data_IF_558876026642
#
_entry.id   IF_558876026642
#
_cell.length_a   1.000
_cell.length_b   1.000
_cell.length_c   1.000
_cell.angle_alpha   90.00
_cell.angle_beta   90.00
_cell.angle_gamma   90.00
#
_symmetry.space_group_name_H-M   'P 1'
#
loop_
_entity.id
_entity.type
_entity.pdbx_description
1 polymer ?
#
# COMPACT_ATOMS: atom_id res chain seq x y z
N UNK A 1 -19.39 12.67 -0.36
CA UNK A 1 -17.91 12.48 -0.04
C UNK A 1 -18.35 11.79 1.48
N UNK A 2 -17.47 10.13 1.40
CA UNK A 2 -17.79 9.93 2.62
C UNK A 2 -17.04 9.92 3.82
N UNK A 3 -17.51 10.64 4.42
CA UNK A 3 -16.64 11.04 5.72
C UNK A 3 -15.37 10.30 6.39
N UNK A 4 -14.45 9.71 6.15
CA UNK A 4 -13.51 8.88 6.39
C UNK A 4 -12.54 9.33 8.18
N UNK A 5 -12.69 9.09 8.91
CA UNK A 5 -12.18 9.91 10.23
C UNK A 5 -10.67 9.16 10.34
N UNK A 6 -9.52 9.43 10.32
CA UNK A 6 -8.32 9.55 10.73
C UNK A 6 -7.91 9.40 12.08
N UNK A 7 -7.49 8.71 12.89
CA UNK A 7 -7.37 9.09 14.33
C UNK A 7 -6.78 8.07 15.05
N UNK A 8 -5.40 8.73 15.84
CA UNK A 8 -4.56 7.98 16.81
C UNK A 8 -5.23 7.37 18.07
N UNK A 9 -4.91 6.61 18.38
CA UNK A 9 -5.44 6.24 19.75
C UNK A 9 -4.81 6.60 20.88
N UNK A 10 -5.44 7.35 21.83
CA UNK A 10 -4.95 7.90 22.96
C UNK A 10 -4.67 6.73 24.09
N UNK A 11 -3.56 6.75 25.00
CA UNK A 11 -3.69 5.78 25.91
C UNK A 11 -3.80 6.88 27.11
N UNK A 12 -4.95 6.41 27.91
CA UNK A 12 -5.32 6.72 29.03
C UNK A 12 -5.10 6.00 30.50
N UNK A 13 -4.34 6.28 30.82
CA UNK A 13 -4.00 5.93 32.61
C UNK A 13 -4.90 6.28 33.72
N UNK A 14 -6.03 4.59 34.05
CA UNK A 14 -6.37 4.83 34.74
C UNK A 14 -5.68 5.10 36.62
N UNK A 15 -5.79 6.48 36.57
CA UNK A 15 -5.64 6.61 38.00
C UNK A 15 -6.46 6.10 39.48
N UNK A 16 -5.42 4.92 40.03
CA UNK A 16 -5.93 4.37 41.13
C UNK A 16 -6.81 5.48 42.29
N UNK A 17 -8.42 5.32 42.16
CA UNK A 17 -8.84 5.97 43.27
C UNK A 17 -10.34 5.79 42.66
N UNK A 18 -11.15 5.81 43.68
CA UNK A 18 -12.53 4.53 43.70
C UNK A 18 -13.32 5.55 42.98
N UNK A 19 -14.56 4.47 42.27
CA UNK A 19 -15.72 4.96 41.97
C UNK A 19 -16.09 5.48 40.69
N UNK A 20 -15.55 5.81 39.64
CA UNK A 20 -15.44 6.08 38.63
C UNK A 20 -16.81 5.63 37.97
N UNK A 21 -17.71 5.68 36.81
CA UNK A 21 -18.58 5.18 36.28
C UNK A 21 -17.97 4.32 34.91
N UNK A 22 -17.36 2.67 35.21
CA UNK A 22 -16.74 2.09 34.51
C UNK A 22 -17.29 2.15 32.77
N UNK A 23 -15.97 2.35 32.77
CA UNK A 23 -15.32 2.52 31.17
C UNK A 23 -16.40 1.43 30.51
N UNK A 24 -17.04 1.24 29.73
CA UNK A 24 -17.69 0.12 28.90
C UNK A 24 -16.37 0.35 27.79
N UNK A 25 -16.51 -1.06 27.35
CA UNK A 25 -15.34 -1.02 25.66
C UNK A 25 -16.56 -1.55 24.58
N UNK A 26 -16.07 -0.67 23.53
CA UNK A 26 -17.08 -0.52 22.15
C UNK A 26 -16.59 -1.98 21.75
N UNK A 27 -15.79 -2.78 21.89
CA UNK A 27 -15.76 -3.82 20.95
C UNK A 27 -16.24 -5.14 21.66
N UNK A 28 -16.10 -5.17 22.80
CA UNK A 28 -16.79 -6.43 23.53
C UNK A 28 -18.03 -5.99 24.55
N UNK A 29 -18.26 -4.96 24.58
CA UNK A 29 -19.22 -5.17 25.63
C UNK A 29 -19.23 -4.55 26.97
N UNK A 30 -18.00 -5.14 27.35
CA UNK A 30 -17.25 -5.78 29.03
C UNK A 30 -16.77 -4.52 29.87
N UNK A 31 -17.06 -4.01 30.91
CA UNK A 31 -16.03 -2.98 31.96
C UNK A 31 -14.69 -2.99 31.63
N UNK A 32 -14.22 -2.49 31.38
CA UNK A 32 -12.71 -1.88 31.31
C UNK A 32 -11.96 -1.39 32.65
N UNK A 33 -11.45 -2.48 33.23
CA UNK A 33 -10.94 -2.60 34.46
C UNK A 33 -8.78 -2.67 34.31
N UNK A 34 -8.28 -2.80 32.93
CA UNK A 34 -7.68 -2.66 32.60
C UNK A 34 -6.60 -1.47 33.85
N UNK A 35 -5.58 -1.55 33.56
CA UNK A 35 -4.77 -0.12 33.99
C UNK A 35 -4.79 0.51 32.83
N UNK A 36 -4.44 0.11 31.72
CA UNK A 36 -4.41 0.56 29.85
C UNK A 36 -5.14 0.83 29.46
N UNK A 37 -5.95 1.54 29.03
CA UNK A 37 -6.74 1.71 27.78
C UNK A 37 -6.87 2.75 26.52
N UNK A 38 -7.58 2.35 25.79
CA UNK A 38 -7.38 3.52 24.30
C UNK A 38 -8.69 4.06 24.41
N UNK A 39 -8.61 5.54 24.27
CA UNK A 39 -9.99 6.26 23.64
C UNK A 39 -9.57 6.45 22.21
N UNK A 40 -10.34 6.11 20.95
CA UNK A 40 -10.50 6.67 19.56
C UNK A 40 -11.97 5.96 19.10
N UNK A 41 -12.08 7.05 17.93
CA UNK A 41 -13.49 6.71 17.45
C UNK A 41 -15.00 7.55 18.85
N UNK A 42 -14.39 8.75 19.55
CA UNK A 42 -15.13 8.98 20.73
C UNK A 42 -15.50 7.61 21.67
N UNK A 43 -15.13 7.24 21.95
CA UNK A 43 -15.48 5.48 22.53
C UNK A 43 -14.27 4.81 23.48
N UNK A 44 -14.15 4.31 24.39
CA UNK A 44 -13.27 3.49 25.03
C UNK A 44 -12.98 1.90 24.80
N UNK A 45 -12.05 1.32 24.84
CA UNK A 45 -11.70 0.24 24.12
C UNK A 45 -10.32 -0.42 25.23
N UNK A 46 -10.51 -1.79 25.24
CA UNK A 46 -9.55 -2.62 25.79
C UNK A 46 -8.58 -1.99 24.52
N UNK A 47 -7.00 -2.52 24.69
CA UNK A 47 -5.45 -2.77 24.08
C UNK A 47 -6.02 -3.69 23.17
N UNK A 48 -6.44 -4.75 23.37
CA UNK A 48 -6.89 -5.66 22.55
C UNK A 48 -8.19 -5.87 21.77
N UNK A 49 -9.09 -5.47 22.04
CA UNK A 49 -10.43 -4.81 21.55
C UNK A 49 -10.15 -4.08 20.43
N UNK A 50 -9.56 -3.31 20.49
CA UNK A 50 -9.38 -2.13 19.56
C UNK A 50 -8.64 -2.90 17.99
N UNK A 51 -9.32 -3.29 17.34
CA UNK A 51 -8.32 -4.45 16.18
C UNK A 51 -9.40 -3.73 14.60
N UNK A 52 -8.34 -4.07 13.66
CA UNK A 52 -8.97 -3.80 12.68
C UNK A 52 -9.89 -5.10 12.13
N UNK A 53 -11.39 -4.90 11.48
CA UNK A 53 -12.51 -5.96 11.14
C UNK A 53 -11.94 -6.86 9.98
N UNK A 54 -10.86 -6.54 9.34
CA UNK A 54 -10.23 -7.33 7.95
C UNK A 54 -9.08 -8.50 8.22
N UNK A 55 -8.04 -7.71 9.09
CA UNK A 55 -6.83 -8.25 9.37
C UNK A 55 -6.67 -9.19 10.75
N UNK A 56 -7.37 -8.44 11.71
CA UNK A 56 -7.43 -8.65 13.24
C UNK A 56 -6.31 -8.05 13.74
N UNK A 57 -5.58 -7.80 13.21
CA UNK A 57 -4.07 -7.04 14.01
C UNK A 57 -4.92 -5.89 15.16
N UNK A 58 -4.11 -5.94 16.16
CA UNK A 58 -4.51 -5.08 17.05
C UNK A 58 -3.61 -3.70 17.44
N UNK A 59 -4.23 -2.91 16.95
CA UNK A 59 -3.97 -1.23 16.12
C UNK A 59 -3.73 -0.50 17.36
N UNK A 60 -3.85 -0.57 18.75
CA UNK A 60 -3.07 0.26 19.43
C UNK A 60 -2.16 -0.19 20.11
N UNK A 61 -1.37 -1.04 19.43
CA UNK A 61 0.10 -2.11 19.91
C UNK A 61 0.56 -1.40 18.45
N UNK A 62 0.24 -2.09 17.35
CA UNK A 62 1.07 -2.09 15.76
C UNK A 62 0.73 -1.03 15.11
N UNK A 63 -0.41 0.13 15.51
CA UNK A 63 -0.34 1.00 14.26
C UNK A 63 -0.62 2.37 15.47
N UNK A 64 0.00 3.06 15.21
CA UNK A 64 -0.17 4.49 15.70
C UNK A 64 -1.40 5.56 15.18
N UNK A 65 -2.24 4.72 14.02
CA UNK A 65 -3.22 5.07 13.23
C UNK A 65 -4.12 4.28 13.53
N UNK A 66 -5.40 4.87 13.36
CA UNK A 66 -6.72 3.37 12.95
C UNK A 66 -7.53 4.56 11.96
N UNK A 67 -8.23 3.85 11.19
CA UNK A 67 -9.31 4.50 10.37
C UNK A 67 -11.31 3.88 10.38
N UNK A 68 -11.60 4.67 10.21
CA UNK A 68 -12.81 4.29 10.64
C UNK A 68 -13.69 4.92 9.11
N UNK A 69 -14.23 3.69 8.75
CA UNK A 69 -15.43 3.67 7.51
C UNK A 69 -16.50 2.73 7.56
N UNK A 70 -17.55 3.62 7.02
CA UNK A 70 -18.82 2.51 7.60
C UNK A 70 -19.06 1.59 8.49
N UNK A 71 -18.83 1.67 9.65
CA UNK A 71 -18.90 1.76 10.99
C UNK A 71 -17.87 0.12 11.39
N UNK A 72 -17.01 0.00 9.94
CA UNK A 72 -15.60 -0.66 10.34
C UNK A 72 -14.39 0.36 11.12
N UNK A 73 -13.59 -0.64 11.78
CA UNK A 73 -12.35 -0.06 12.32
C UNK A 73 -11.19 -0.38 11.45
N UNK A 74 -10.40 0.02 10.92
CA UNK A 74 -9.46 -0.59 9.65
C UNK A 74 -7.95 -0.27 9.92
N UNK A 75 -7.23 -0.96 9.78
CA UNK A 75 -5.28 -0.82 9.80
C UNK A 75 -5.38 -0.04 8.35
N UNK A 76 -4.10 1.11 8.05
CA UNK A 76 -4.05 1.58 7.40
C UNK A 76 -3.58 0.99 5.99
N UNK A 77 -3.05 -0.38 6.01
CA UNK A 77 -3.15 -1.10 5.04
C UNK A 77 -4.68 -1.94 4.23
N UNK A 78 -5.27 -1.86 5.01
CA UNK A 78 -6.84 -2.44 4.96
C UNK A 78 -7.52 -1.39 4.77
N UNK A 79 -7.38 -0.16 4.92
CA UNK A 79 -8.22 0.90 4.54
C UNK A 79 -7.90 1.50 3.15
N UNK A 80 -6.72 1.19 2.72
CA UNK A 80 -5.57 1.54 1.57
C UNK A 80 -6.20 0.74 0.26
N UNK A 81 -6.20 -0.78 0.97
CA UNK A 81 -7.10 -1.83 -0.05
C UNK A 81 -8.09 -1.61 -0.26
N UNK A 82 -9.29 -1.52 0.85
CA UNK A 82 -10.82 -1.22 0.48
C UNK A 82 -11.28 0.13 -0.26
N UNK A 83 -10.32 1.56 0.43
CA UNK A 83 -11.38 2.45 -0.07
C UNK A 83 -10.19 3.34 -0.22
N UNK A 84 -9.06 3.41 -0.71
CA UNK A 84 -7.97 3.92 -1.82
C UNK A 84 -7.90 4.24 -3.50
N UNK A 85 -7.49 4.92 -3.55
CA UNK A 85 -8.03 5.34 -4.81
C UNK A 85 -7.24 4.48 -5.66
N UNK A 86 -7.99 3.45 -6.18
CA UNK A 86 -7.41 2.88 -7.41
C UNK A 86 -7.33 3.58 -8.93
N UNK A 87 -6.24 3.65 -9.35
CA UNK A 87 -6.18 3.77 -10.73
C UNK A 87 -6.17 2.83 -11.80
N UNK A 88 -6.00 3.27 -13.60
CA UNK A 88 -5.81 2.13 -14.02
C UNK A 88 -4.34 2.50 -14.89
N UNK A 89 -3.82 1.31 -15.17
CA UNK A 89 -2.76 1.54 -15.71
C UNK A 89 -2.61 2.08 -17.74
N UNK A 90 -1.78 3.03 -17.49
CA UNK A 90 -1.90 3.65 -19.13
C UNK A 90 -1.60 2.92 -20.28
N UNK A 91 -0.78 1.93 -20.15
CA UNK A 91 -0.02 0.79 -20.81
C UNK A 91 -1.18 -0.80 -20.99
N UNK A 92 -1.65 -1.06 -20.05
CA UNK A 92 -2.23 -2.48 -20.21
C UNK A 92 -3.85 -2.26 -19.96
N UNK A 93 -4.42 -1.12 -19.52
CA UNK A 93 -5.33 -0.82 -19.35
C UNK A 93 -6.17 -1.04 -17.93
N UNK A 94 -5.52 -2.09 -16.96
CA UNK A 94 -5.87 -2.87 -16.04
C UNK A 94 -6.06 -2.07 -15.11
N UNK A 95 -6.83 -2.17 -13.73
CA UNK A 95 -7.05 -1.36 -12.24
C UNK A 95 -5.68 -1.70 -12.17
N UNK A 96 -4.94 -0.31 -11.57
CA UNK A 96 -4.14 -0.56 -10.34
C UNK A 96 -4.36 -0.41 -8.92
N UNK A 97 -4.93 -1.75 -8.37
CA UNK A 97 -5.04 -1.47 -6.69
C UNK A 97 -4.14 -0.61 -5.79
N UNK A 98 -4.93 0.05 -4.65
CA UNK A 98 -4.29 1.51 -4.50
C UNK A 98 -3.20 1.20 -3.42
N UNK A 99 -2.87 -0.20 -2.80
CA UNK A 99 -1.51 -0.18 -2.45
C UNK A 99 -0.78 -1.44 -3.55
N UNK A 100 -0.69 -1.14 -4.65
CA UNK A 100 0.00 -1.32 -5.48
C UNK A 100 1.33 -0.74 -5.51
N UNK A 101 2.61 -0.81 -5.81
CA UNK A 101 3.61 0.55 -5.89
C UNK A 101 3.58 0.80 -7.82
N UNK A 102 3.81 1.90 -8.19
CA UNK A 102 3.24 2.45 -9.64
C UNK A 102 4.55 3.30 -10.60
N UNK A 103 4.47 3.21 -11.38
CA UNK A 103 5.47 4.12 -12.29
C UNK A 103 4.35 4.98 -12.31
N UNK A 104 4.83 6.78 -12.73
CA UNK A 104 4.15 7.93 -13.08
C UNK A 104 4.57 8.66 -14.31
N UNK A 105 4.72 9.08 -15.04
CA UNK A 105 5.33 9.99 -16.28
C UNK A 105 3.74 10.77 -16.44
N UNK A 106 4.22 11.89 -16.98
CA UNK A 106 3.02 13.26 -17.26
C UNK A 106 2.16 12.79 -16.95
N UNK A 107 1.65 12.71 -15.73
CA UNK A 107 0.02 12.46 -14.98
C UNK A 107 -0.52 10.96 -15.43
N UNK A 108 0.27 10.00 -15.97
CA UNK A 108 -0.15 8.86 -16.34
C UNK A 108 0.55 7.54 -15.24
N UNK A 109 0.18 6.47 -15.44
CA UNK A 109 0.31 5.71 -14.10
C UNK A 109 0.38 4.24 -14.82
N UNK A 110 1.63 3.90 -14.23
CA UNK A 110 2.08 2.55 -14.80
C UNK A 110 2.19 1.33 -14.02
N UNK A 111 1.69 -0.42 -14.21
CA UNK A 111 2.46 -1.00 -13.22
C UNK A 111 4.05 -0.62 -13.47
N UNK A 112 4.73 -0.89 -12.93
CA UNK A 112 6.08 -1.98 -12.61
C UNK A 112 6.35 -2.29 -13.90
N UNK A 113 5.76 -3.43 -14.13
CA UNK A 113 5.94 -4.25 -15.22
C UNK A 113 5.78 -3.83 -16.80
N UNK A 114 4.60 -3.02 -16.71
CA UNK A 114 4.28 -2.58 -17.76
C UNK A 114 4.75 -0.88 -18.30
N UNK A 115 5.71 -0.71 -17.67
CA UNK A 115 6.70 0.45 -17.92
C UNK A 115 8.10 -0.10 -18.72
N UNK A 116 7.83 0.28 -19.85
CA UNK A 116 8.78 -0.82 -20.79
C UNK A 116 9.15 -0.08 -21.89
N UNK A 117 10.19 -0.02 -22.44
CA UNK A 117 10.56 0.70 -23.78
C UNK A 117 9.47 0.31 -24.48
N UNK A 118 8.95 1.15 -25.71
CA UNK A 118 8.16 0.32 -27.03
C UNK A 118 9.18 -0.05 -27.49
N UNK A 119 10.86 -0.04 -28.06
CA UNK A 119 11.43 -0.76 -28.98
C UNK A 119 11.71 -2.11 -28.00
N UNK A 120 12.97 -1.94 -27.33
CA UNK A 120 13.93 -3.04 -27.03
C UNK A 120 13.03 -3.88 -25.48
N UNK A 121 11.65 -3.76 -25.32
CA UNK A 121 10.60 -4.09 -24.45
C UNK A 121 11.35 -4.40 -22.93
N UNK A 122 12.73 -3.72 -22.90
CA UNK A 122 13.21 -3.24 -21.58
C UNK A 122 12.32 -2.86 -20.32
N UNK A 123 11.97 -3.26 -19.14
CA UNK A 123 11.63 -2.67 -18.42
C UNK A 123 12.31 -1.27 -17.50
N UNK A 124 11.86 -0.64 -17.52
CA UNK A 124 12.79 0.82 -16.35
C UNK A 124 12.02 0.85 -14.98
N UNK A 125 13.62 1.17 -14.28
CA UNK A 125 12.79 1.23 -13.04
C UNK A 125 13.87 2.60 -12.56
N UNK A 126 13.81 2.84 -10.88
CA UNK A 126 13.78 4.59 -10.57
C UNK A 126 15.33 4.26 -10.81
N UNK A 127 15.82 5.56 -11.33
CA UNK A 127 17.07 5.47 -11.68
C UNK A 127 17.53 5.55 -13.28
N UNK A 128 16.33 4.83 -13.82
CA UNK A 128 16.85 4.77 -15.41
C UNK A 128 16.25 5.87 -16.29
N UNK A 129 17.11 6.50 -17.09
CA UNK A 129 16.97 7.64 -18.32
C UNK A 129 15.71 7.38 -19.24
N UNK A 130 15.00 8.12 -19.72
CA UNK A 130 13.70 7.54 -20.79
C UNK A 130 13.41 8.74 -20.84
N UNK A 131 12.96 8.37 -22.27
CA UNK A 131 12.12 9.63 -23.38
C UNK A 131 10.46 8.89 -23.10
N UNK A 132 9.82 10.36 -23.13
CA UNK A 132 8.22 10.21 -23.34
C UNK A 132 7.74 10.70 -24.48
N UNK A 133 6.97 10.26 -25.43
CA UNK A 133 6.77 10.86 -26.70
C UNK A 133 5.67 10.69 -26.63
N UNK A 134 4.46 11.33 -26.59
CA UNK A 134 2.91 11.26 -27.20
C UNK A 134 2.56 9.87 -26.70
N UNK A 135 2.99 9.94 -25.41
CA UNK A 135 2.26 8.74 -25.03
C UNK A 135 2.96 7.58 -24.46
N UNK A 136 4.45 7.23 -25.35
CA UNK A 136 4.81 5.98 -25.33
C UNK A 136 6.24 6.57 -24.44
N UNK A 137 6.33 5.65 -24.08
CA UNK A 137 8.33 5.41 -23.34
C UNK A 137 8.89 4.73 -24.03
N UNK A 138 10.38 5.10 -24.08
CA UNK A 138 11.35 4.67 -24.76
C UNK A 138 12.68 4.95 -23.56
N UNK A 139 13.78 3.81 -23.78
CA UNK A 139 14.84 4.12 -22.63
C UNK A 139 15.76 5.11 -23.62
N UNK A 140 16.54 5.41 -22.95
CA UNK A 140 17.53 6.56 -23.34
C UNK A 140 18.67 6.14 -24.47
N UNK A 141 18.26 4.56 -25.06
CA UNK A 141 19.47 4.31 -26.08
C UNK A 141 18.58 4.07 -27.53
N UNK A 142 17.09 4.22 -27.29
CA UNK A 142 15.83 3.79 -28.22
C UNK A 142 15.17 5.11 -28.26
N UNK A 143 15.54 6.38 -28.30
CA UNK A 143 14.88 7.46 -28.86
C UNK A 143 14.52 7.88 -30.23
N UNK A 144 13.23 7.65 -30.50
CA UNK A 144 12.54 7.65 -31.95
C UNK A 144 13.37 9.23 -32.39
N UNK A 145 14.11 8.98 -33.29
CA UNK A 145 14.72 10.45 -34.33
C UNK A 145 16.02 10.69 -33.97
N UNK A 146 16.87 9.78 -33.01
CA UNK A 146 18.11 9.81 -32.35
C UNK A 146 18.85 8.91 -33.78
N UNK A 147 19.40 9.70 -34.77
CA UNK A 147 20.11 8.97 -35.97
C UNK A 147 20.63 8.27 -35.73
N UNK A 148 20.72 7.19 -35.84
CA UNK A 148 22.20 5.71 -36.37
C UNK A 148 23.18 5.83 -35.96
N UNK A 149 23.18 5.37 -34.30
CA UNK A 149 24.51 5.22 -33.59
C UNK A 149 24.52 3.99 -32.43
N UNK A 150 23.22 3.53 -32.41
CA UNK A 150 23.70 2.55 -30.71
C UNK A 150 22.67 1.22 -30.98
N UNK A 151 23.49 0.43 -31.79
CA UNK A 151 22.62 -0.88 -31.96
C UNK A 151 23.09 -1.31 -30.67
N UNK A 152 21.99 -2.35 -30.17
CA UNK A 152 21.77 -2.59 -28.79
C UNK A 152 22.43 -4.22 -28.89
N UNK A 153 23.32 -4.59 -28.13
CA UNK A 153 23.40 -5.72 -27.63
C UNK A 153 22.32 -6.81 -27.06
N UNK A 154 21.67 -7.35 -28.20
CA UNK A 154 20.45 -8.21 -27.72
C UNK A 154 20.78 -9.37 -26.44
N UNK A 155 20.72 -9.20 -25.70
CA UNK A 155 20.83 -10.59 -24.59
C UNK A 155 19.39 -11.36 -25.21
N UNK A 156 19.98 -12.29 -26.49
CA UNK A 156 19.21 -13.61 -26.53
C UNK A 156 18.99 -14.10 -25.42
N UNK A 157 17.93 -14.83 -24.70
CA UNK A 157 17.63 -15.09 -23.95
C UNK A 157 17.59 -16.76 -24.65
N UNK A 158 19.39 -17.60 -24.27
CA UNK A 158 19.12 -18.83 -24.68
C UNK A 158 18.16 -19.49 -23.78
N UNK A 159 17.02 -20.20 -24.42
CA UNK A 159 16.20 -21.55 -23.75
C UNK A 159 17.04 -22.46 -23.94
N UNK A 160 17.32 -23.23 -22.59
CA UNK A 160 17.50 -24.12 -21.80
C UNK A 160 17.21 -24.60 -20.35
N UNK A 161 15.99 -25.55 -20.49
CA UNK A 161 16.06 -26.92 -20.16
C UNK A 161 17.25 -27.87 -18.78
N UNK A 162 16.48 -28.09 -17.90
CA UNK A 162 17.18 -29.16 -16.94
C UNK A 162 18.46 -29.14 -16.52
N UNK A 163 19.16 -28.48 -15.34
CA UNK A 163 19.79 -30.28 -15.10
C UNK A 163 20.44 -29.76 -13.36
N UNK A 164 20.17 -30.75 -12.64
CA UNK A 164 20.45 -31.13 -10.94
C UNK A 164 21.76 -30.87 -10.82
N UNK A 165 22.49 -30.30 -10.19
CA UNK A 165 23.61 -30.67 -9.34
C UNK A 165 23.82 -29.98 -8.36
N UNK A 166 23.36 -30.75 -7.22
CA UNK A 166 23.92 -30.77 -5.46
C UNK A 166 25.97 -30.32 -5.58
N UNK A 167 26.29 -30.01 -4.41
CA UNK A 167 27.11 -29.89 -4.22
C UNK A 167 28.30 -28.44 -3.70
N UNK A 168 28.11 -27.79 -2.42
CA UNK A 168 29.08 -28.98 -0.92
C UNK A 168 28.03 -27.99 -0.06
#
# INVERSE_FOLDING_TARGET
MVNSRVETPTVAVMGGGGGAPGRSCAGCGGRIADRFLLFSMERYWHTRCLKCSCCHAQLGEYSSTCYSKGGMILCKNDYIRLFGHSGACSACGQSIPASEMVMRAQGNVYHLKCFTCATCRNRLVPGDRFHYINGTIFCEHDRPGAGLLSGHPTSLQTSSMMSDQKVC
#
